data_IF_369960652163
#
_entry.id   IF_369960652163
#
_cell.length_a   1.000
_cell.length_b   1.000
_cell.length_c   1.000
_cell.angle_alpha   90.00
_cell.angle_beta   90.00
_cell.angle_gamma   90.00
#
_symmetry.space_group_name_H-M   'P 1'
#
loop_
_entity.id
_entity.type
_entity.pdbx_description
1 polymer ?
#
# COMPACT_ATOMS: atom_id res chain seq x y z
N UNK A 1 32.09 -41.31 -13.14
CA UNK A 1 32.21 -42.33 -12.11
C UNK A 1 31.88 -41.65 -10.66
N UNK A 2 31.61 -41.61 -9.68
CA UNK A 2 30.32 -42.80 -8.98
C UNK A 2 29.04 -41.90 -8.99
N UNK A 3 28.09 -42.21 -9.01
CA UNK A 3 26.88 -42.51 -8.23
C UNK A 3 26.61 -43.25 -7.06
N UNK A 4 25.95 -42.66 -5.90
CA UNK A 4 25.03 -43.53 -5.34
C UNK A 4 24.15 -42.79 -4.33
N UNK A 5 22.71 -42.21 -4.59
CA UNK A 5 21.59 -42.95 -4.14
C UNK A 5 21.59 -43.32 -2.57
N UNK A 6 20.83 -42.31 -2.32
CA UNK A 6 19.23 -42.68 -1.57
C UNK A 6 19.67 -43.56 -0.39
N UNK A 7 18.15 -43.03 0.61
CA UNK A 7 17.11 -43.84 0.80
C UNK A 7 15.93 -42.91 2.11
N UNK A 8 15.06 -42.41 1.58
CA UNK A 8 13.87 -42.73 2.65
C UNK A 8 13.59 -42.91 3.59
N UNK A 9 12.23 -42.54 4.37
CA UNK A 9 10.99 -41.78 5.48
C UNK A 9 9.92 -40.81 5.15
N UNK A 10 9.75 -40.53 3.87
CA UNK A 10 7.63 -41.34 4.15
C UNK A 10 6.91 -41.28 5.59
N UNK A 11 6.87 -40.78 5.87
CA UNK A 11 5.10 -40.90 6.55
C UNK A 11 4.13 -40.09 6.28
N UNK A 12 3.34 -40.49 5.26
CA UNK A 12 2.00 -39.97 5.23
C UNK A 12 0.68 -40.94 5.55
N UNK A 13 -0.43 -40.29 6.03
CA UNK A 13 -1.51 -40.75 6.39
C UNK A 13 -2.25 -39.18 7.23
N UNK A 14 -3.01 -39.25 6.26
CA UNK A 14 -4.45 -38.95 6.30
C UNK A 14 -5.19 -38.40 7.69
N UNK A 15 -5.63 -37.11 7.78
CA UNK A 15 -7.32 -37.03 7.47
C UNK A 15 -8.16 -35.80 7.35
N UNK A 16 -8.87 -35.70 6.36
CA UNK A 16 -9.80 -34.90 6.07
C UNK A 16 -10.92 -33.97 6.84
N UNK A 17 -10.78 -33.23 7.16
CA UNK A 17 -11.77 -32.02 7.14
C UNK A 17 -11.66 -30.62 6.79
N UNK A 18 -12.27 -30.48 6.00
CA UNK A 18 -12.60 -29.08 5.54
C UNK A 18 -13.14 -28.14 6.50
N UNK A 19 -12.79 -27.08 7.40
CA UNK A 19 -13.63 -26.67 8.56
C UNK A 19 -14.69 -25.46 7.58
N UNK A 20 -15.82 -26.17 7.31
CA UNK A 20 -17.15 -25.28 6.47
C UNK A 20 -17.52 -24.37 7.64
N UNK A 21 -17.19 -22.83 7.52
CA UNK A 21 -17.27 -22.25 8.62
C UNK A 21 -18.96 -21.42 8.04
N UNK A 22 -19.90 -21.82 8.07
CA UNK A 22 -21.13 -21.23 7.82
C UNK A 22 -21.48 -20.10 9.31
N UNK A 23 -21.14 -19.29 8.49
CA UNK A 23 -22.10 -17.84 9.60
C UNK A 23 -23.60 -17.81 8.94
N UNK A 24 -24.45 -18.24 9.66
CA UNK A 24 -25.79 -17.78 9.72
C UNK A 24 -26.04 -16.73 9.83
N UNK A 25 -27.01 -16.07 8.82
CA UNK A 25 -27.42 -14.66 8.95
C UNK A 25 -28.01 -14.81 10.10
N UNK A 26 -27.32 -13.22 10.86
CA UNK A 26 -28.01 -12.79 12.10
C UNK A 26 -28.92 -11.80 11.50
N UNK A 27 -30.68 -12.40 11.71
CA UNK A 27 -31.45 -11.07 11.52
C UNK A 27 -31.79 -10.27 12.12
N UNK A 28 -31.20 -9.09 11.52
CA UNK A 28 -31.59 -7.57 11.99
C UNK A 28 -32.85 -7.15 11.49
N UNK A 29 -34.04 -7.01 12.78
CA UNK A 29 -35.18 -6.63 13.20
C UNK A 29 -35.30 -5.50 12.49
N UNK A 30 -36.04 -5.14 11.47
CA UNK A 30 -36.62 -3.62 10.91
C UNK A 30 -38.10 -3.54 11.65
N UNK A 31 -37.73 -2.71 13.18
CA UNK A 31 -38.71 -2.39 13.79
C UNK A 31 -39.29 -0.85 12.80
N UNK A 32 -40.10 -1.17 11.72
CA UNK A 32 -40.95 -0.04 11.62
C UNK A 32 -41.89 0.33 12.74
N UNK A 33 -42.32 1.40 13.37
CA UNK A 33 -42.88 2.18 14.60
C UNK A 33 -43.07 3.71 13.99
N UNK A 34 -44.49 3.71 13.51
CA UNK A 34 -45.13 5.23 12.71
C UNK A 34 -46.25 4.97 13.42
N UNK A 35 -46.33 6.03 14.66
CA UNK A 35 -47.49 6.73 15.45
C UNK A 35 -46.70 8.03 15.33
N UNK A 36 -47.92 8.83 14.88
CA UNK A 36 -48.45 10.35 15.13
C UNK A 36 -49.16 10.29 15.81
N UNK A 37 -48.95 11.76 16.99
CA UNK A 37 -49.93 12.89 17.77
C UNK A 37 -48.95 13.86 18.55
N UNK A 38 -49.75 15.22 18.03
CA UNK A 38 -49.20 16.38 18.40
C UNK A 38 -49.67 16.58 20.02
N UNK A 39 -48.17 17.50 20.24
CA UNK A 39 -48.72 18.18 21.36
C UNK A 39 -46.84 19.62 21.70
N UNK A 40 -47.44 20.88 21.40
CA UNK A 40 -46.69 21.70 21.73
C UNK A 40 -45.45 21.93 21.61
N UNK A 41 -44.84 23.28 21.71
CA UNK A 41 -43.46 23.89 21.62
C UNK A 41 -43.21 23.74 22.87
N UNK A 42 -42.01 23.51 23.16
CA UNK A 42 -41.04 24.08 24.88
C UNK A 42 -39.49 23.65 24.65
N UNK A 43 -39.48 25.28 24.50
CA UNK A 43 -37.74 25.61 24.69
C UNK A 43 -36.42 24.75 24.15
N UNK A 44 -36.49 25.42 23.40
CA UNK A 44 -34.55 25.40 23.07
C UNK A 44 -33.32 24.97 24.14
N UNK A 45 -33.97 23.82 24.09
CA UNK A 45 -32.65 23.40 24.43
C UNK A 45 -31.71 22.79 23.24
N UNK A 46 -30.17 23.53 23.41
CA UNK A 46 -29.26 23.35 22.13
C UNK A 46 -28.75 22.08 22.55
N UNK A 47 -29.30 21.25 21.05
CA UNK A 47 -28.69 20.21 20.99
C UNK A 47 -27.08 20.43 20.40
N UNK A 48 -26.15 19.76 21.01
CA UNK A 48 -24.66 19.83 20.48
C UNK A 48 -24.92 19.08 19.66
N UNK A 49 -25.18 19.40 18.32
CA UNK A 49 -24.73 18.46 17.40
C UNK A 49 -23.38 17.59 17.09
N UNK A 50 -23.13 16.22 16.90
CA UNK A 50 -22.07 15.55 17.00
C UNK A 50 -20.98 16.46 16.22
N UNK A 51 -20.44 16.99 16.74
CA UNK A 51 -19.00 18.05 15.74
C UNK A 51 -17.95 17.27 15.22
N UNK A 52 -17.96 16.22 15.67
CA UNK A 52 -16.53 15.09 15.68
C UNK A 52 -16.24 14.69 14.16
N UNK A 53 -17.68 13.46 13.77
CA UNK A 53 -17.96 13.48 12.40
C UNK A 53 -17.29 13.97 11.22
N UNK A 54 -18.40 15.29 10.79
CA UNK A 54 -17.53 16.43 10.36
C UNK A 54 -16.38 16.59 10.10
N UNK A 55 -15.89 17.32 11.30
CA UNK A 55 -14.35 17.63 11.00
C UNK A 55 -13.68 16.74 10.62
N UNK A 56 -13.58 15.51 10.63
CA UNK A 56 -12.51 14.53 10.05
C UNK A 56 -12.76 14.53 9.04
N UNK A 57 -13.68 14.36 8.83
CA UNK A 57 -14.23 13.90 6.89
C UNK A 57 -13.56 15.37 6.15
N UNK A 58 -13.40 16.22 6.93
CA UNK A 58 -13.23 17.43 6.35
C UNK A 58 -11.75 17.36 6.37
N UNK A 59 -10.86 16.86 7.15
CA UNK A 59 -9.32 16.85 7.17
C UNK A 59 -8.55 15.63 6.00
N UNK A 60 -9.85 14.40 6.27
CA UNK A 60 -9.31 13.36 5.09
C UNK A 60 -9.50 13.70 3.76
N UNK A 61 -10.12 14.81 3.51
CA UNK A 61 -10.62 15.27 2.36
C UNK A 61 -9.33 16.18 2.18
N UNK A 62 -8.67 17.30 3.13
CA UNK A 62 -7.65 18.18 2.99
C UNK A 62 -6.21 17.14 2.48
N UNK A 63 -5.84 16.33 3.34
CA UNK A 63 -4.62 15.17 3.06
C UNK A 63 -5.01 14.75 1.51
N UNK A 64 -6.41 13.80 1.13
CA UNK A 64 -6.47 13.38 -0.06
C UNK A 64 -6.74 14.42 -2.04
N UNK A 65 -6.11 15.98 -1.31
CA UNK A 65 -6.18 16.78 -2.04
C UNK A 65 -4.51 16.98 -2.16
N UNK A 66 -3.95 17.01 -1.07
CA UNK A 66 -2.85 17.04 -1.11
C UNK A 66 -1.95 16.18 -1.77
N UNK A 67 -2.49 15.22 -0.98
CA UNK A 67 -1.81 13.61 -1.93
C UNK A 67 -1.58 14.06 -3.49
N UNK A 68 -3.07 14.43 -3.97
CA UNK A 68 -3.65 14.92 -5.47
C UNK A 68 -2.58 16.03 -6.26
N UNK A 69 -2.13 16.67 -5.25
CA UNK A 69 -1.13 17.84 -5.75
C UNK A 69 0.17 17.59 -5.33
N UNK A 70 0.56 16.61 -5.27
CA UNK A 70 2.05 16.29 -5.03
C UNK A 70 2.24 14.64 -5.47
N UNK A 71 1.06 14.33 -6.14
CA UNK A 71 1.13 12.65 -7.08
C UNK A 71 1.27 13.34 -8.72
N UNK A 72 2.17 14.17 -8.72
CA UNK A 72 2.44 15.02 -10.38
C UNK A 72 3.86 14.50 -10.41
N UNK A 73 4.21 13.47 -11.33
CA UNK A 73 5.57 13.37 -11.25
C UNK A 73 6.54 13.96 -12.53
N UNK A 74 5.40 14.56 -13.56
CA UNK A 74 5.98 15.60 -14.59
C UNK A 74 6.57 16.62 -14.11
N UNK A 75 8.25 16.60 -13.79
CA UNK A 75 9.03 17.77 -13.77
C UNK A 75 10.22 17.87 -14.69
N UNK A 76 9.51 17.99 -16.30
CA UNK A 76 10.50 18.46 -16.95
C UNK A 76 11.11 19.50 -16.82
N UNK A 77 10.04 20.61 -16.20
CA UNK A 77 10.59 22.49 -16.26
C UNK A 77 10.93 22.57 -14.74
N UNK A 78 11.32 21.64 -13.59
CA UNK A 78 11.71 22.28 -12.35
C UNK A 78 13.20 21.93 -12.42
N UNK A 79 14.35 22.96 -12.61
CA UNK A 79 15.73 23.49 -13.12
C UNK A 79 16.11 23.27 -11.87
N UNK A 80 16.13 22.41 -10.66
CA UNK A 80 16.51 22.21 -9.27
C UNK A 80 16.44 21.15 -8.65
N UNK A 81 16.74 19.55 -8.87
CA UNK A 81 17.00 18.87 -8.51
C UNK A 81 16.09 18.91 -6.67
N UNK A 82 16.70 19.91 -6.42
CA UNK A 82 15.86 19.87 -4.61
C UNK A 82 13.79 19.92 -4.59
N UNK A 83 13.71 20.44 -5.79
CA UNK A 83 12.27 20.80 -6.01
C UNK A 83 11.57 19.30 -6.35
N UNK A 84 12.18 18.45 -6.98
CA UNK A 84 11.74 17.08 -7.35
C UNK A 84 11.52 16.43 -6.31
N UNK A 85 12.80 16.51 -5.83
CA UNK A 85 12.79 15.61 -4.37
C UNK A 85 11.91 15.98 -3.27
N UNK A 86 11.59 17.29 -3.00
CA UNK A 86 10.37 17.65 -2.32
C UNK A 86 8.92 17.41 -2.53
N UNK A 87 8.56 16.63 -3.76
CA UNK A 87 7.79 16.40 -4.72
C UNK A 87 7.30 14.64 -4.07
N UNK A 88 8.41 14.22 -4.35
CA UNK A 88 8.19 12.80 -4.35
C UNK A 88 8.11 12.36 -2.61
N UNK A 89 9.06 12.97 -1.77
CA UNK A 89 8.59 12.59 -0.62
C UNK A 89 7.72 13.23 -0.06
N UNK A 90 7.08 14.54 -0.36
CA UNK A 90 5.80 15.13 -0.04
C UNK A 90 4.55 13.78 -0.19
N UNK A 91 4.37 13.36 -1.16
CA UNK A 91 3.54 12.17 -1.70
C UNK A 91 3.90 11.16 -0.73
N UNK A 92 4.89 10.72 -0.66
CA UNK A 92 4.69 9.47 0.23
C UNK A 92 4.17 9.51 1.66
N UNK A 93 5.10 11.54 2.09
CA UNK A 93 4.38 11.75 3.64
C UNK A 93 2.78 11.69 3.36
N UNK A 94 2.22 12.66 3.20
CA UNK A 94 0.93 12.46 2.75
C UNK A 94 -0.33 11.63 2.55
N UNK A 95 0.40 10.54 2.18
CA UNK A 95 -0.54 9.08 1.82
C UNK A 95 0.36 8.77 3.24
N UNK A 96 1.36 8.43 3.96
CA UNK A 96 1.13 8.30 5.06
C UNK A 96 0.45 9.01 6.34
N UNK A 97 0.72 10.62 6.05
CA UNK A 97 -0.27 11.43 6.97
C UNK A 97 -2.22 10.58 6.71
N UNK A 98 -2.34 10.51 5.33
CA UNK A 98 -3.66 9.68 5.61
C UNK A 98 -4.08 8.64 6.12
N UNK A 99 -2.85 7.69 5.88
CA UNK A 99 -2.64 6.06 6.91
C UNK A 99 -3.49 6.56 8.52
N UNK A 100 -2.34 7.16 8.86
CA UNK A 100 -2.43 7.78 10.32
C UNK A 100 -4.13 8.26 10.56
N UNK A 101 -4.48 9.38 9.78
CA UNK A 101 -5.99 10.20 10.43
C UNK A 101 -6.97 9.63 9.65
N UNK A 102 -6.65 7.90 9.10
CA UNK A 102 -7.98 6.93 8.95
C UNK A 102 -7.68 5.95 9.76
N UNK A 103 -6.75 5.68 11.34
CA UNK A 103 -6.33 5.01 11.80
C UNK A 103 -6.04 4.02 11.19
N UNK A 104 -5.39 3.63 10.20
CA UNK A 104 -4.80 2.33 10.25
C UNK A 104 -3.73 2.31 10.14
N UNK A 105 -2.72 3.27 10.65
CA UNK A 105 -1.34 2.63 10.91
C UNK A 105 -1.27 4.15 12.44
N UNK A 106 -0.23 3.32 13.62
CA UNK A 106 0.13 3.73 14.69
C UNK A 106 1.89 4.47 14.58
N UNK A 107 2.10 5.56 14.76
CA UNK A 107 3.81 6.02 14.92
C UNK A 107 4.01 4.99 16.38
N UNK A 108 5.72 4.49 15.76
CA UNK A 108 6.27 3.60 17.16
C UNK A 108 7.28 4.76 17.41
N UNK A 109 7.05 5.30 19.16
CA UNK A 109 8.58 5.23 19.21
C UNK A 109 9.85 4.67 19.76
N UNK A 110 10.91 5.04 18.76
CA UNK A 110 11.69 4.36 18.74
C UNK A 110 13.03 5.12 19.37
N UNK A 111 13.18 5.01 20.69
CA UNK A 111 14.20 5.00 21.58
C UNK A 111 15.51 3.80 21.31
N UNK A 112 15.54 3.83 20.18
CA UNK A 112 17.21 3.28 19.98
C UNK A 112 18.40 4.00 20.14
N UNK A 113 19.20 3.06 20.92
CA UNK A 113 20.39 3.83 21.46
C UNK A 113 21.21 4.24 19.53
N UNK A 114 20.93 5.64 19.21
CA UNK A 114 21.68 5.90 17.89
C UNK A 114 22.26 7.11 18.06
N UNK A 115 23.84 7.03 18.41
CA UNK A 115 24.56 7.71 18.68
C UNK A 115 25.05 8.52 17.22
N UNK A 116 23.50 8.85 16.56
CA UNK A 116 24.67 9.42 14.97
C UNK A 116 23.88 10.48 15.39
N UNK A 117 24.06 12.37 15.00
CA UNK A 117 23.34 13.05 15.09
C UNK A 117 21.99 13.38 13.86
N UNK A 118 21.41 12.65 13.27
CA UNK A 118 20.63 12.81 11.83
C UNK A 118 19.49 12.14 12.10
N UNK A 119 18.69 13.02 12.03
CA UNK A 119 16.80 12.51 12.08
C UNK A 119 16.44 11.60 12.25
N UNK A 120 15.72 11.54 13.55
CA UNK A 120 14.87 10.46 13.57
C UNK A 120 14.39 9.76 12.87
N UNK A 121 14.47 8.90 11.84
CA UNK A 121 13.36 8.30 11.52
C UNK A 121 12.44 7.50 11.87
N UNK A 122 11.03 8.23 11.57
CA UNK A 122 9.80 7.77 11.68
C UNK A 122 9.31 6.25 11.42
N UNK A 123 9.01 5.49 11.98
CA UNK A 123 8.26 4.06 11.79
C UNK A 123 6.86 3.98 12.35
N UNK A 124 6.31 3.28 11.45
CA UNK A 124 5.16 2.63 11.95
C UNK A 124 4.38 2.00 12.00
N UNK A 125 3.36 0.92 12.51
CA UNK A 125 3.15 0.24 12.96
C UNK A 125 1.24 -0.40 11.87
N UNK A 126 1.22 -0.86 11.08
CA UNK A 126 0.25 -1.28 10.63
C UNK A 126 -0.73 -1.52 11.84
N UNK A 127 -2.24 -1.05 11.62
CA UNK A 127 -3.23 -1.81 12.51
C UNK A 127 -4.10 -2.87 11.92
N UNK A 128 -4.23 -4.25 12.45
CA UNK A 128 -5.23 -5.04 12.14
C UNK A 128 -6.48 -4.67 12.54
N UNK A 129 -7.14 -3.65 11.63
CA UNK A 129 -8.87 -3.33 11.89
C UNK A 129 -9.86 -4.37 11.56
N UNK A 130 -9.56 -5.72 11.41
CA UNK A 130 -10.35 -6.86 10.80
C UNK A 130 -11.56 -6.41 9.68
N UNK A 131 -11.41 -5.33 9.06
CA UNK A 131 -12.60 -4.75 8.06
C UNK A 131 -11.64 -4.81 6.89
N UNK A 132 -11.78 -4.93 5.61
CA UNK A 132 -11.43 -4.81 4.33
C UNK A 132 -11.53 -3.38 3.60
N UNK A 133 -11.05 -2.34 4.49
CA UNK A 133 -11.13 -1.38 4.12
C UNK A 133 -9.68 -1.10 2.68
N UNK A 134 -10.02 -0.50 1.98
CA UNK A 134 -8.90 0.41 0.53
C UNK A 134 -8.64 1.95 1.53
N UNK A 135 -7.92 2.27 0.30
CA UNK A 135 -7.41 3.39 0.15
C UNK A 135 -7.23 3.58 -1.32
N UNK A 136 -7.45 4.47 -2.09
CA UNK A 136 -7.39 5.10 -2.95
C UNK A 136 -6.50 6.04 -2.97
N UNK A 137 -5.45 5.99 -4.16
CA UNK A 137 -4.37 6.91 -3.43
C UNK A 137 -4.14 7.42 -5.33
N UNK A 138 -3.89 8.80 -5.96
CA UNK A 138 -4.07 9.19 -6.98
C UNK A 138 -2.20 8.91 -7.76
N UNK A 139 -2.18 9.10 -9.03
CA UNK A 139 -1.12 8.49 -9.04
C UNK A 139 -1.06 9.43 -10.70
N UNK A 140 -0.19 10.52 -11.13
CA UNK A 140 -0.27 11.41 -12.13
C UNK A 140 1.07 11.97 -12.72
N UNK A 141 1.05 11.42 -14.26
CA UNK A 141 2.22 12.72 -14.78
C UNK A 141 1.79 13.72 -15.89
N UNK A 142 2.51 14.22 -16.85
CA UNK A 142 2.03 15.58 -17.21
C UNK A 142 0.31 15.41 -18.15
N UNK A 143 -0.32 14.30 -18.47
CA UNK A 143 -1.24 13.94 -19.31
C UNK A 143 -2.03 12.82 -19.18
N UNK A 144 -1.52 12.05 -18.15
CA UNK A 144 -2.71 10.92 -17.34
C UNK A 144 -2.45 11.07 -16.11
N UNK A 145 -3.49 10.35 -15.81
CA UNK A 145 -3.74 10.23 -14.16
C UNK A 145 -4.54 8.71 -13.94
N UNK A 146 -4.06 8.37 -12.80
CA UNK A 146 -4.79 6.67 -12.65
C UNK A 146 -4.84 6.83 -11.09
N UNK A 147 -5.61 6.14 -10.62
CA UNK A 147 -5.81 5.54 -8.93
C UNK A 147 -5.90 4.22 -8.49
N UNK A 148 -4.74 4.55 -7.97
CA UNK A 148 -4.45 2.93 -6.99
C UNK A 148 -5.16 2.58 -5.83
N UNK A 149 -5.45 1.45 -5.56
CA UNK A 149 -6.22 0.88 -4.79
C UNK A 149 -5.42 -0.03 -3.86
N UNK A 150 -5.48 0.39 -2.68
CA UNK A 150 -4.55 -0.54 -1.12
C UNK A 150 -5.17 -1.27 -0.62
N UNK A 151 -5.08 -2.48 0.01
CA UNK A 151 -5.24 -2.58 1.17
C UNK A 151 -4.67 -2.28 1.83
N UNK A 152 -5.23 -1.89 3.14
CA UNK A 152 -5.09 -0.77 4.34
C UNK A 152 -4.60 -2.01 5.03
N UNK A 153 -4.81 -3.42 5.41
CA UNK A 153 -4.54 -3.81 6.53
C UNK A 153 -2.57 -4.37 5.70
N UNK A 154 -2.08 -4.30 4.93
CA UNK A 154 -1.17 -4.95 4.71
C UNK A 154 -0.20 -3.53 3.60
N UNK A 155 -1.17 -3.20 2.99
CA UNK A 155 -0.33 -1.86 2.38
C UNK A 155 -0.23 -2.39 0.35
N UNK A 156 -1.22 -3.46 0.66
CA UNK A 156 -0.44 -3.92 -0.91
C UNK A 156 -1.68 -3.65 -1.99
N UNK A 157 -1.12 -3.35 -3.47
CA UNK A 157 -1.38 -3.02 -4.04
C UNK A 157 -2.44 -4.23 -4.34
N UNK A 158 -3.90 -3.88 -4.55
CA UNK A 158 -5.05 -4.52 -5.22
C UNK A 158 -5.95 -4.03 -6.38
N UNK A 159 -5.44 -3.17 -7.33
CA UNK A 159 -5.34 -3.34 -8.72
C UNK A 159 -5.16 -1.28 -8.73
N UNK A 160 -5.82 -1.17 -10.18
CA UNK A 160 -5.62 0.30 -10.96
C UNK A 160 -6.68 0.74 -11.32
N UNK A 161 -7.47 1.90 -11.11
CA UNK A 161 -8.46 2.39 -11.52
C UNK A 161 -7.86 3.45 -12.89
N UNK A 162 -8.45 3.34 -14.08
CA UNK A 162 -8.12 4.57 -15.25
C UNK A 162 -9.72 4.34 -15.62
N UNK A 163 -9.01 5.48 -16.50
CA UNK A 163 -10.75 6.18 -16.68
C UNK A 163 -10.98 5.81 -18.39
N UNK A 164 -12.06 5.00 -19.05
CA UNK A 164 -12.23 4.88 -20.27
C UNK A 164 -12.43 6.11 -21.39
N UNK A 165 -12.34 5.95 -22.87
CA UNK A 165 -12.81 6.80 -23.25
C UNK A 165 -14.51 7.65 -23.29
N UNK A 166 -15.04 6.82 -22.75
CA UNK A 166 -16.61 7.06 -22.39
C UNK A 166 -16.55 7.94 -20.91
N UNK A 167 -15.40 7.88 -20.38
CA UNK A 167 -15.26 8.85 -19.25
C UNK A 167 -15.79 7.70 -17.96
N UNK A 168 -16.40 6.88 -18.29
CA UNK A 168 -16.11 5.60 -17.08
C UNK A 168 -15.27 5.28 -16.41
N UNK A 169 -14.99 5.23 -15.24
CA UNK A 169 -14.35 4.32 -14.56
C UNK A 169 -14.06 3.10 -14.10
N UNK A 170 -12.84 2.45 -14.92
CA UNK A 170 -12.89 0.84 -14.90
C UNK A 170 -11.67 0.59 -13.82
N UNK A 171 -11.99 -0.11 -12.59
CA UNK A 171 -10.95 -0.70 -11.99
C UNK A 171 -10.82 -2.11 -12.21
N UNK A 172 -9.30 -2.37 -12.36
CA UNK A 172 -8.06 -3.41 -12.94
C UNK A 172 -7.79 -3.97 -11.84
N UNK A 173 -8.52 -5.22 -11.07
CA UNK A 173 -8.25 -5.88 -9.81
C UNK A 173 -7.34 -6.76 -10.03
N UNK A 174 -6.20 -7.31 -9.58
CA UNK A 174 -5.87 -8.79 -9.37
C UNK A 174 -6.76 -9.86 -9.22
N UNK A 175 -6.06 -11.49 -9.78
CA UNK A 175 -7.07 -11.93 -9.26
C UNK A 175 -7.10 -12.99 -7.88
N UNK A 176 -5.83 -12.40 -7.19
CA UNK A 176 -5.75 -12.65 -5.56
C UNK A 176 -6.18 -11.58 -4.55
N UNK A 177 -6.94 -10.32 -5.33
CA UNK A 177 -6.83 -9.31 -4.71
C UNK A 177 -8.33 -9.61 -3.70
N UNK A 178 -7.82 -9.26 -2.55
CA UNK A 178 -9.32 -8.71 -1.45
C UNK A 178 -10.34 -8.02 -1.54
N UNK A 179 -9.93 -6.82 -2.83
CA UNK A 179 -11.14 -5.40 -2.75
C UNK A 179 -11.10 -5.67 -4.13
N UNK A 180 -12.44 -6.62 -5.05
CA UNK A 180 -12.77 -6.56 -6.27
C UNK A 180 -13.67 -5.62 -6.45
N UNK A 181 -14.19 -4.87 -6.01
CA UNK A 181 -14.67 -4.20 -6.74
C UNK A 181 -14.92 -2.31 -5.50
N UNK A 182 -14.92 -1.53 -6.45
CA UNK A 182 -15.01 -0.36 -5.59
C UNK A 182 -16.46 0.20 -6.10
N UNK A 183 -16.67 1.24 -5.46
CA UNK A 183 -17.98 2.33 -5.88
C UNK A 183 -17.95 3.23 -6.90
N UNK A 184 -18.54 3.38 -7.82
CA UNK A 184 -18.55 3.82 -8.93
C UNK A 184 -17.39 3.26 -10.00
N UNK A 185 -16.99 2.43 -9.67
CA UNK A 185 -16.48 1.79 -10.77
C UNK A 185 -16.81 0.30 -11.71
N UNK A 186 -16.40 -0.02 -13.03
CA UNK A 186 -17.05 -0.91 -13.46
C UNK A 186 -15.41 -1.87 -13.22
N UNK A 187 -16.03 -2.83 -12.47
CA UNK A 187 -14.60 -4.16 -11.95
C UNK A 187 -14.52 -5.04 -13.29
N UNK A 188 -12.92 -5.13 -13.28
CA UNK A 188 -12.56 -6.31 -14.34
C UNK A 188 -11.46 -6.80 -13.80
N UNK A 189 -10.91 -8.03 -14.02
CA UNK A 189 -10.05 -8.62 -13.89
C UNK A 189 -9.09 -8.79 -14.47
N UNK A 190 -7.59 -8.14 -13.65
CA UNK A 190 -6.51 -8.22 -15.16
C UNK A 190 -5.79 -9.87 -15.38
N UNK A 191 -6.71 -11.00 -14.79
CA UNK A 191 -6.14 -12.14 -14.96
C UNK A 191 -5.01 -13.05 -14.98
N UNK A 192 -4.30 -11.65 -13.63
CA UNK A 192 -3.43 -12.84 -13.03
C UNK A 192 -2.85 -11.74 -11.70
N UNK A 193 -1.92 -12.57 -10.97
CA UNK A 193 -2.00 -12.34 -9.59
C UNK A 193 -1.32 -11.48 -9.32
N UNK A 194 -1.04 -10.48 -8.06
CA UNK A 194 -0.34 -8.98 -7.43
C UNK A 194 0.91 -9.55 -7.03
N UNK A 195 1.41 -11.07 -6.89
CA UNK A 195 2.47 -11.09 -6.32
C UNK A 195 4.06 -11.24 -7.30
N UNK A 196 5.15 -11.02 -6.90
CA UNK A 196 6.06 -11.07 -7.60
C UNK A 196 6.44 -12.03 -8.77
N UNK A 197 6.05 -13.14 -8.34
CA UNK A 197 6.25 -14.54 -9.03
C UNK A 197 5.22 -14.69 -10.40
N UNK A 198 3.66 -13.64 -10.36
CA UNK A 198 3.15 -13.61 -11.44
C UNK A 198 3.39 -12.07 -12.21
N UNK A 199 4.02 -11.44 -11.96
CA UNK A 199 4.02 -10.07 -12.45
C UNK A 199 5.63 -10.45 -13.03
N UNK A 200 6.89 -10.75 -12.68
CA UNK A 200 8.03 -10.51 -12.84
C UNK A 200 8.29 -11.78 -13.86
N UNK A 201 8.23 -11.48 -15.18
CA UNK A 201 8.25 -12.65 -16.12
C UNK A 201 9.92 -12.47 -16.96
N UNK A 202 10.14 -11.21 -16.47
CA UNK A 202 12.09 -11.10 -16.76
C UNK A 202 12.88 -10.13 -15.50
N UNK A 203 13.91 -10.97 -14.82
CA UNK A 203 14.58 -10.46 -14.00
C UNK A 203 14.59 -9.04 -13.58
N UNK A 204 14.88 -8.68 -14.95
CA UNK A 204 16.17 -7.56 -15.18
C UNK A 204 14.95 -6.09 -15.44
N UNK A 205 13.90 -6.04 -14.74
CA UNK A 205 13.31 -4.68 -14.74
C UNK A 205 13.53 -3.76 -14.22
N UNK A 206 13.75 -2.63 -15.49
CA UNK A 206 14.81 -1.56 -15.11
C UNK A 206 13.95 -0.67 -14.58
N UNK A 207 14.10 0.28 -13.56
CA UNK A 207 13.52 1.62 -12.55
C UNK A 207 14.37 2.89 -13.17
N UNK A 208 13.85 3.62 -14.19
CA UNK A 208 14.49 4.97 -14.47
C UNK A 208 13.37 5.73 -14.51
N UNK A 209 13.55 6.94 -14.30
CA UNK A 209 12.35 8.32 -14.50
C UNK A 209 11.05 8.16 -15.41
N UNK A 210 12.04 8.01 -16.59
CA UNK A 210 11.43 8.15 -17.77
C UNK A 210 9.88 6.15 -17.50
N UNK A 211 10.84 5.07 -17.06
CA UNK A 211 9.95 4.26 -16.96
C UNK A 211 8.87 4.44 -16.34
N UNK A 212 9.14 5.33 -14.71
CA UNK A 212 7.93 5.29 -14.03
C UNK A 212 6.78 6.12 -14.52
N UNK A 213 7.29 7.37 -15.35
CA UNK A 213 6.47 7.88 -16.09
C UNK A 213 5.71 7.33 -16.98
N UNK A 214 6.45 6.58 -17.80
CA UNK A 214 5.65 5.27 -19.03
C UNK A 214 4.59 4.44 -18.35
N UNK A 215 5.09 3.96 -17.22
CA UNK A 215 3.97 3.27 -16.14
C UNK A 215 2.57 3.69 -15.96
N UNK A 216 3.28 5.33 -15.34
CA UNK A 216 1.52 6.14 -15.39
C UNK A 216 1.00 5.75 -16.97
N UNK A 217 1.22 6.54 -17.64
CA UNK A 217 0.97 6.81 -19.03
C UNK A 217 -0.09 5.01 -19.37
N UNK A 218 0.85 3.60 -19.02
CA UNK A 218 0.35 2.81 -19.74
C UNK A 218 -1.00 2.70 -18.91
N UNK A 219 -0.41 2.27 -17.43
CA UNK A 219 -1.61 2.04 -16.85
C UNK A 219 -2.63 2.87 -16.71
N UNK A 220 -2.58 4.28 -17.10
CA UNK A 220 -4.12 5.12 -17.61
C UNK A 220 -5.13 4.28 -18.77
N UNK A 221 -4.09 3.74 -19.46
CA UNK A 221 -4.85 3.17 -21.33
C UNK A 221 -4.95 2.20 -20.77
N UNK A 222 -5.28 0.77 -19.42
CA UNK A 222 -5.59 -0.38 -19.65
C UNK A 222 -6.47 -0.65 -20.15
N UNK A 223 -6.36 -2.16 -20.99
CA UNK A 223 -8.10 -2.43 -22.06
C UNK A 223 -8.27 -4.15 -21.89
N UNK A 224 -9.50 -4.59 -22.14
CA UNK A 224 -8.98 -6.00 -22.31
C UNK A 224 -8.17 -6.61 -22.88
N UNK A 225 -7.59 -5.91 -23.96
CA UNK A 225 -6.77 -6.57 -25.11
C UNK A 225 -5.00 -6.11 -24.54
N UNK A 226 -5.04 -5.12 -23.69
CA UNK A 226 -3.16 -5.34 -23.27
C UNK A 226 -2.86 -5.15 -22.06
N UNK A 227 -4.35 -5.63 -20.97
CA UNK A 227 -3.96 -6.12 -19.33
C UNK A 227 -2.53 -6.68 -19.42
N UNK A 228 -2.41 -7.70 -20.07
CA UNK A 228 -1.14 -8.44 -19.89
C UNK A 228 0.38 -7.98 -20.26
N UNK A 229 0.06 -6.89 -20.94
CA UNK A 229 1.81 -6.10 -21.21
C UNK A 229 1.64 -5.22 -19.99
N UNK A 230 0.77 -5.10 -18.76
CA UNK A 230 1.26 -3.67 -18.12
C UNK A 230 1.92 -3.99 -16.74
N UNK A 231 2.75 -5.54 -16.91
CA UNK A 231 3.07 -6.14 -15.43
C UNK A 231 3.97 -5.62 -15.04
N UNK A 232 5.47 -5.33 -16.16
CA UNK A 232 6.09 -4.42 -15.46
C UNK A 232 5.94 -2.74 -15.09
N UNK A 233 4.80 -2.32 -15.98
CA UNK A 233 4.70 -1.21 -14.73
C UNK A 233 4.14 -1.10 -13.71
N UNK A 234 3.03 -2.30 -13.27
CA UNK A 234 2.96 -2.28 -11.97
C UNK A 234 4.30 -3.12 -11.32
N UNK A 235 4.84 -3.67 -11.52
CA UNK A 235 6.36 -3.58 -10.78
C UNK A 235 6.66 -2.51 -10.45
N UNK A 236 6.70 -0.91 -11.30
CA UNK A 236 7.94 0.13 -10.72
C UNK A 236 6.77 1.08 -9.95
N UNK A 237 5.67 0.72 -10.20
CA UNK A 237 4.34 1.12 -9.59
C UNK A 237 4.44 0.91 -8.14
N UNK A 238 4.22 -0.63 -7.97
CA UNK A 238 4.19 -1.01 -6.32
C UNK A 238 5.34 -0.65 -5.86
N UNK A 239 6.78 -0.52 -6.45
CA UNK A 239 7.85 -0.28 -5.76
C UNK A 239 8.00 1.68 -5.21
N UNK A 240 7.15 2.34 -6.56
CA UNK A 240 7.24 3.52 -6.36
C UNK A 240 6.34 4.33 -5.46
N UNK A 241 5.50 3.04 -5.21
CA UNK A 241 4.42 3.40 -3.89
C UNK A 241 4.48 2.36 -2.30
N UNK A 242 3.90 1.15 -2.52
CA UNK A 242 3.56 0.47 -1.54
C UNK A 242 4.90 0.39 -0.99
N UNK A 243 6.39 0.06 -1.97
CA UNK A 243 7.41 -0.80 -1.28
C UNK A 243 8.23 0.70 -0.61
N UNK A 244 8.17 1.93 -1.21
CA UNK A 244 9.03 3.23 -0.70
C UNK A 244 8.26 3.44 0.28
N UNK A 245 6.61 3.33 0.52
CA UNK A 245 5.84 3.39 2.25
C UNK A 245 6.66 2.60 2.91
N UNK A 246 7.04 1.08 3.02
CA UNK A 246 7.75 0.04 3.87
C UNK A 246 8.93 0.21 3.92
N UNK A 247 9.85 0.26 3.01
CA UNK A 247 10.90 0.52 3.42
C UNK A 247 11.65 1.37 3.47
N UNK A 248 12.84 1.73 3.96
CA UNK A 248 13.48 3.11 3.33
C UNK A 248 14.82 3.12 2.49
N UNK A 249 14.93 1.62 2.62
CA UNK A 249 16.60 1.83 1.49
C UNK A 249 15.29 1.59 -0.40
N UNK A 250 14.20 1.06 0.05
CA UNK A 250 13.71 1.13 -1.87
C UNK A 250 13.80 2.40 -1.70
N UNK A 251 12.89 3.61 -0.62
CA UNK A 251 12.09 4.94 -1.14
C UNK A 251 13.42 5.68 -1.37
N UNK A 252 14.81 5.40 -0.88
CA UNK A 252 15.86 5.79 -0.64
C UNK A 252 16.93 5.97 -2.12
N UNK A 253 16.28 4.07 -3.14
CA UNK A 253 16.93 3.89 -4.18
C UNK A 253 15.73 5.01 -5.56
N UNK A 254 14.80 4.56 -5.39
CA UNK A 254 13.73 4.94 -6.03
C UNK A 254 14.04 6.92 -6.00
N UNK A 255 13.69 7.69 -4.76
CA UNK A 255 14.41 8.83 -5.00
C UNK A 255 15.57 9.33 -5.73
N UNK A 256 16.69 8.21 -5.74
CA UNK A 256 17.79 8.25 -6.44
C UNK A 256 17.84 8.74 -7.76
N UNK A 257 16.71 8.13 -8.52
CA UNK A 257 16.16 7.87 -10.03
C UNK A 257 14.99 8.78 -10.01
N UNK A 258 14.50 9.62 -9.04
CA UNK A 258 14.06 10.39 -9.32
C UNK A 258 14.51 12.00 -9.64
N UNK A 259 15.71 12.04 -8.99
CA UNK A 259 16.34 13.33 -8.93
C UNK A 259 18.04 13.45 -10.34
N UNK A 260 18.02 11.87 -10.42
CA UNK A 260 19.01 11.86 -11.28
C UNK A 260 18.82 11.09 -12.39
N UNK A 261 18.87 11.73 -13.58
CA UNK A 261 17.78 11.34 -14.84
C UNK A 261 19.02 9.98 -15.11
N UNK A 262 20.62 10.07 -15.32
CA UNK A 262 21.39 8.83 -15.50
C UNK A 262 21.21 7.91 -14.16
N UNK A 263 20.25 7.62 -12.95
CA UNK A 263 20.35 6.53 -12.30
C UNK A 263 18.86 5.69 -12.97
N UNK A 264 19.52 4.44 -12.56
CA UNK A 264 19.43 3.33 -13.33
C UNK A 264 18.82 2.17 -11.98
N UNK A 265 18.27 1.70 -11.34
CA UNK A 265 17.96 0.96 -10.57
C UNK A 265 17.66 -0.35 -10.90
N UNK A 266 17.60 -1.95 -10.75
CA UNK A 266 16.95 -3.09 -11.18
C UNK A 266 16.33 -3.48 -10.01
N UNK A 267 15.14 -3.97 -10.52
CA UNK A 267 13.87 -4.18 -9.65
C UNK A 267 14.77 -5.79 -8.66
N UNK A 268 15.57 -6.78 -9.22
CA UNK A 268 16.00 -7.79 -8.38
C UNK A 268 16.75 -7.28 -7.12
N UNK A 269 17.67 -6.50 -7.27
CA UNK A 269 18.30 -6.24 -6.42
C UNK A 269 17.58 -5.60 -5.10
N UNK A 270 16.37 -5.66 -4.59
CA UNK A 270 15.43 -5.38 -4.09
C UNK A 270 14.62 -6.94 -3.64
N UNK A 271 14.99 -7.43 -4.49
CA UNK A 271 13.68 -8.49 -4.12
C UNK A 271 13.90 -9.39 -2.66
N UNK A 272 15.18 -9.91 -2.13
CA UNK A 272 15.03 -10.48 -0.91
C UNK A 272 14.76 -9.37 0.35
N UNK A 273 14.99 -8.03 0.06
CA UNK A 273 14.23 -7.23 0.58
C UNK A 273 12.73 -7.09 1.42
N UNK A 274 11.84 -7.47 -0.05
CA UNK A 274 10.75 -7.22 -0.08
C UNK A 274 10.14 -8.64 0.11
N UNK A 275 10.40 -9.24 0.06
CA UNK A 275 9.89 -10.98 0.42
C UNK A 275 9.67 -11.20 1.78
N UNK A 276 10.67 -10.42 2.35
CA UNK A 276 10.92 -10.41 4.04
C UNK A 276 10.22 -9.33 4.71
N UNK A 277 9.37 -8.83 4.43
CA UNK A 277 8.46 -7.59 5.16
C UNK A 277 8.11 -7.70 6.31
N UNK A 278 7.22 -9.07 6.53
CA UNK A 278 6.58 -10.03 7.88
C UNK A 278 7.88 -10.41 8.36
N UNK A 279 8.67 -11.35 7.87
CA UNK A 279 9.65 -11.58 8.98
C UNK A 279 10.32 -10.71 9.45
N UNK A 280 10.77 -9.63 9.14
CA UNK A 280 12.26 -8.37 9.65
C UNK A 280 10.66 -7.77 10.70
N UNK A 281 9.51 -7.63 10.16
CA UNK A 281 8.66 -6.83 10.77
C UNK A 281 8.30 -7.65 11.82
N UNK A 282 8.45 -9.18 12.56
CA UNK A 282 8.33 -9.65 13.33
C UNK A 282 9.16 -9.70 14.55
N UNK A 283 10.80 -9.46 13.72
CA UNK A 283 12.19 -9.49 14.51
C UNK A 283 12.08 -8.09 15.00
N UNK A 284 11.58 -6.94 14.36
CA UNK A 284 11.26 -5.35 14.96
C UNK A 284 10.57 -5.13 16.15
N UNK A 285 9.27 -5.87 15.83
CA UNK A 285 9.12 -6.09 17.35
C UNK A 285 9.33 -6.86 18.56
N UNK A 286 10.24 -7.32 18.29
CA UNK A 286 10.78 -8.41 19.39
C UNK A 286 11.49 -7.33 19.86
N UNK A 287 12.74 -6.70 19.09
CA UNK A 287 13.72 -5.59 19.38
C UNK A 287 12.51 -4.69 20.45
N UNK A 288 11.67 -4.23 19.72
CA UNK A 288 11.14 -3.02 20.92
C UNK A 288 10.67 -3.60 22.17
N UNK A 289 9.95 -5.29 22.26
CA UNK A 289 10.25 -6.03 23.22
C UNK A 289 11.07 -6.15 24.28
N UNK A 290 11.94 -7.13 23.57
CA UNK A 290 13.36 -7.33 24.66
C UNK A 290 14.11 -6.41 25.09
N UNK A 291 14.51 -5.24 23.93
CA UNK A 291 15.56 -4.25 23.67
C UNK A 291 16.95 -5.11 23.15
N UNK A 292 17.00 -6.40 22.96
CA UNK A 292 17.98 -7.09 22.88
C UNK A 292 18.19 -6.76 21.24
N UNK A 293 19.43 -6.60 20.51
CA UNK A 293 19.38 -5.78 19.31
C UNK A 293 20.50 -7.30 18.81
N UNK A 294 19.90 -8.09 17.19
CA UNK A 294 20.73 -8.91 16.77
C UNK A 294 22.42 -8.37 16.82
N UNK A 295 23.28 -9.67 16.96
CA UNK A 295 24.79 -9.56 16.92
C UNK A 295 24.99 -9.04 15.47
N UNK A 296 24.59 -9.64 14.33
CA UNK A 296 24.51 -9.45 12.99
C UNK A 296 24.46 -8.50 12.50
N UNK A 297 24.89 -7.42 11.78
CA UNK A 297 24.82 -6.20 11.46
C UNK A 297 24.37 -5.95 10.27
N UNK A 298 24.38 -7.26 9.58
CA UNK A 298 23.83 -7.31 8.20
C UNK A 298 22.22 -7.05 8.37
N UNK A 299 22.14 -8.32 9.08
CA UNK A 299 20.43 -8.67 9.71
C UNK A 299 20.10 -7.59 10.31
N UNK A 300 20.70 -6.52 11.33
CA UNK A 300 20.21 -5.53 12.04
C UNK A 300 19.72 -4.75 11.33
N UNK A 301 20.84 -4.25 10.33
CA UNK A 301 20.43 -3.20 8.74
C UNK A 301 19.33 -3.43 8.31
N UNK A 302 18.85 -5.07 8.09
CA UNK A 302 17.36 -5.32 7.20
C UNK A 302 16.36 -5.09 8.26
N UNK A 303 16.12 -5.24 9.51
CA UNK A 303 15.25 -4.93 10.25
C UNK A 303 14.78 -3.76 10.33
N UNK A 304 16.33 -2.67 10.65
CA UNK A 304 15.74 -1.31 10.72
C UNK A 304 15.65 -1.03 9.73
N UNK A 305 15.77 -0.98 8.40
CA UNK A 305 14.94 -0.84 7.34
C UNK A 305 13.46 -0.34 7.09
N UNK A 306 13.23 -1.25 8.02
CA UNK A 306 11.41 -1.14 7.76
C UNK A 306 10.71 0.23 8.10
N UNK A 307 10.20 0.78 7.29
CA UNK A 307 9.69 2.40 7.96
C UNK A 307 7.96 1.92 8.12
N UNK A 308 7.26 0.75 7.86
CA UNK A 308 6.04 0.68 8.25
C UNK A 308 5.89 -0.91 8.53
N UNK A 309 6.16 -1.42 9.82
CA UNK A 309 5.75 -2.67 9.97
C UNK A 309 4.44 -3.60 9.61
N UNK A 310 4.80 -4.66 9.57
CA UNK A 310 3.54 -5.74 9.26
C UNK A 310 2.62 -5.07 10.16
N UNK A 311 1.26 -5.89 10.52
CA UNK A 311 0.88 -6.39 11.45
C UNK A 311 1.40 -6.84 12.22
N UNK A 312 0.86 -7.50 13.79
CA UNK A 312 1.06 -8.69 14.82
C UNK A 312 -0.07 -9.53 13.79
N UNK A 313 0.22 -10.77 13.55
CA UNK A 313 -0.71 -11.39 13.88
C UNK A 313 -1.00 -12.24 15.50
N UNK A 314 -2.22 -11.91 15.75
CA UNK A 314 -2.43 -12.17 17.36
C UNK A 314 -2.49 -13.93 16.77
#
# INVERSE_FOLDING_TARGET
MKKILSLLGSITLLSNTPMSFTIAPSSYSQNNLNRNRNSRPVNRGRVEKPTHSRNRSNSLRKIFNKIKSSSNFSSKNRTHPASKYGTYIRYLRENINYLQNSKNIDPIEVNFIENTNHNSKKVFKLKNNGINKHQIIPLSNKNHEIELVFDTSNLYLEGVINTDKNNNKIYWHFNDAKITNIDDAISESLGFSGNYSSLVENENISITRDHINNSISNLSNITKENKHTIKDDLVRTILTTSESMRFFSVRDSIKKVLIDDNKKIIWKDHKNTLNDWGKYSKKYYRILETKIVPENQEEYNKIINIAVLAAESN
#
